data_IF_038399467390
#
_entry.id   IF_038399467390
#
_cell.length_a   1.000
_cell.length_b   1.000
_cell.length_c   1.000
_cell.angle_alpha   90.00
_cell.angle_beta   90.00
_cell.angle_gamma   90.00
#
_symmetry.space_group_name_H-M   'P 1'
#
loop_
_entity.id
_entity.type
_entity.pdbx_description
1 polymer ?
#
# COMPACT_ATOMS: atom_id res chain seq x y z
N UNK A 1 0.74 -6.08 -10.45
CA UNK A 1 1.23 -4.84 -11.72
C UNK A 1 1.35 -6.42 -13.09
N UNK A 2 2.13 -6.82 -12.85
CA UNK A 2 1.85 -8.09 -13.66
C UNK A 2 0.59 -8.40 -14.31
N UNK A 3 -0.34 -8.25 -13.50
CA UNK A 3 -1.66 -8.78 -13.87
C UNK A 3 -1.99 -7.77 -14.35
N UNK A 4 -1.68 -6.24 -14.22
CA UNK A 4 -2.27 -5.26 -15.05
C UNK A 4 -1.24 -4.77 -16.23
N UNK A 5 -0.22 -5.75 -16.57
CA UNK A 5 0.31 -5.78 -17.99
C UNK A 5 0.15 -5.51 -19.67
N UNK A 6 -1.54 -6.05 -19.31
CA UNK A 6 -2.92 -5.40 -20.07
C UNK A 6 -3.40 -4.35 -20.04
N UNK A 7 -2.95 -3.24 -19.12
CA UNK A 7 -3.45 -2.36 -19.33
C UNK A 7 -2.32 -1.27 -18.43
N UNK A 8 -1.34 -0.28 -19.60
CA UNK A 8 -0.38 -0.05 -18.94
C UNK A 8 -0.56 1.35 -17.81
N UNK A 9 -1.71 1.74 -18.15
CA UNK A 9 -1.85 3.18 -17.51
C UNK A 9 -2.29 3.06 -16.04
N UNK A 10 -2.94 1.61 -15.57
CA UNK A 10 -2.95 1.38 -14.47
C UNK A 10 -2.16 0.64 -14.09
N UNK A 11 -0.81 -0.36 -14.42
CA UNK A 11 0.65 -0.22 -14.22
C UNK A 11 1.48 1.38 -13.96
N UNK A 12 1.03 1.92 -15.01
CA UNK A 12 2.00 3.20 -14.38
C UNK A 12 1.02 3.90 -13.38
N UNK A 13 0.41 3.61 -13.13
CA UNK A 13 -0.86 4.32 -11.53
C UNK A 13 -0.11 3.61 -10.47
N UNK A 14 -0.07 2.57 -10.99
CA UNK A 14 0.41 1.13 -9.49
C UNK A 14 1.60 1.73 -9.11
N UNK A 15 2.38 1.32 -10.01
CA UNK A 15 4.05 2.09 -9.72
C UNK A 15 4.06 3.63 -9.22
N UNK A 16 3.56 4.65 -9.65
CA UNK A 16 3.30 5.96 -9.00
C UNK A 16 3.05 5.83 -7.70
N UNK A 17 1.71 5.29 -7.59
CA UNK A 17 1.32 5.12 -6.02
C UNK A 17 2.30 4.12 -5.10
N UNK A 18 3.19 3.26 -5.97
CA UNK A 18 3.79 2.23 -4.87
C UNK A 18 5.35 3.61 -4.32
N UNK A 19 5.55 4.12 -5.18
CA UNK A 19 6.71 4.93 -5.21
C UNK A 19 6.47 6.38 -4.33
N UNK A 20 4.90 6.88 -4.12
CA UNK A 20 4.59 7.89 -3.97
C UNK A 20 4.62 7.33 -2.12
N UNK A 21 4.11 6.08 -2.13
CA UNK A 21 3.34 5.78 -0.56
C UNK A 21 5.20 5.58 -0.07
N UNK A 22 6.24 5.08 -0.38
CA UNK A 22 7.66 4.87 0.01
C UNK A 22 8.05 6.10 0.17
N UNK A 23 7.61 7.64 -0.82
CA UNK A 23 8.22 8.53 -0.61
C UNK A 23 7.77 9.42 0.48
N UNK A 24 6.61 9.67 0.75
CA UNK A 24 5.77 9.94 1.76
C UNK A 24 6.21 9.58 3.02
N UNK A 25 6.25 7.96 3.12
CA UNK A 25 7.09 7.49 4.50
C UNK A 25 8.38 7.82 4.66
N UNK A 26 9.17 8.21 3.84
CA UNK A 26 10.19 8.94 3.89
C UNK A 26 10.26 10.49 4.68
N UNK A 27 9.45 11.05 3.51
CA UNK A 27 9.11 12.59 3.78
C UNK A 27 8.50 12.42 5.10
N UNK A 28 7.96 11.93 5.87
CA UNK A 28 7.06 11.89 7.09
C UNK A 28 8.62 11.41 8.49
N UNK A 29 9.16 10.55 8.05
CA UNK A 29 9.96 10.59 8.95
C UNK A 29 11.31 11.17 9.08
N UNK A 30 11.56 12.36 7.96
CA UNK A 30 12.40 13.37 7.75
C UNK A 30 11.78 14.49 8.64
N UNK A 31 10.62 14.90 8.54
CA UNK A 31 10.06 15.99 9.10
C UNK A 31 10.13 15.49 11.04
N UNK A 32 9.97 14.29 11.19
CA UNK A 32 10.15 13.83 12.38
C UNK A 32 11.61 13.58 12.61
N UNK A 33 12.60 13.93 11.90
CA UNK A 33 14.02 13.92 12.15
C UNK A 33 14.14 12.49 12.72
N UNK A 34 13.31 11.45 12.32
CA UNK A 34 13.93 10.22 12.52
C UNK A 34 14.69 9.44 10.90
N UNK A 35 16.27 9.40 11.43
CA UNK A 35 17.19 9.81 10.27
C UNK A 35 17.46 7.95 10.52
N UNK A 36 15.87 7.76 9.22
CA UNK A 36 16.31 5.87 8.86
C UNK A 36 17.63 6.06 7.76
N UNK A 37 18.47 5.00 7.79
CA UNK A 37 19.37 4.94 6.70
C UNK A 37 19.35 5.06 5.46
N UNK A 38 20.45 5.29 4.35
CA UNK A 38 19.78 6.00 3.14
C UNK A 38 18.43 4.98 1.81
N UNK A 39 18.69 6.22 1.21
CA UNK A 39 17.36 4.91 0.05
C UNK A 39 17.44 3.71 -0.22
N UNK A 40 18.57 2.93 -0.39
CA UNK A 40 18.77 1.78 -0.72
C UNK A 40 18.69 0.92 0.50
N UNK A 41 18.39 1.50 1.63
CA UNK A 41 17.69 0.77 3.34
C UNK A 41 16.46 0.55 2.85
N UNK A 42 15.21 1.57 2.57
CA UNK A 42 14.21 1.98 2.63
C UNK A 42 13.15 1.03 1.85
N UNK A 43 13.56 0.57 0.89
CA UNK A 43 13.32 -0.62 -0.24
C UNK A 43 13.56 -2.21 0.22
N UNK A 44 12.41 -3.00 0.76
CA UNK A 44 11.97 -4.22 0.93
C UNK A 44 12.13 -5.05 -0.35
N UNK A 45 13.43 -5.51 -0.84
CA UNK A 45 13.05 -6.69 -1.88
C UNK A 45 11.95 -7.86 -2.20
N UNK A 46 11.86 -7.62 -0.68
CA UNK A 46 10.06 -8.86 -1.23
C UNK A 46 9.04 -7.89 -1.02
N UNK A 47 9.06 -6.54 -0.55
CA UNK A 47 8.03 -5.61 -0.85
C UNK A 47 8.00 -5.40 -2.32
N UNK A 48 8.85 -4.60 -2.62
CA UNK A 48 8.91 -4.47 -4.20
C UNK A 48 8.59 -5.62 -4.92
N UNK A 49 9.00 -6.99 -4.94
CA UNK A 49 8.55 -7.91 -5.76
C UNK A 49 6.76 -7.92 -5.18
N UNK A 50 6.50 -8.08 -3.70
CA UNK A 50 5.16 -7.97 -3.91
C UNK A 50 4.39 -7.23 -4.60
N UNK A 51 4.91 -5.62 -4.82
CA UNK A 51 3.83 -4.32 -5.62
C UNK A 51 4.07 -4.96 -6.74
N UNK A 52 5.28 -5.80 -7.41
CA UNK A 52 5.43 -5.98 -9.18
C UNK A 52 3.94 -7.42 -9.21
N UNK A 53 3.92 -7.99 -8.24
CA UNK A 53 3.02 -9.17 -8.73
C UNK A 53 1.76 -8.87 -8.15
N UNK A 54 1.11 -8.08 -7.01
CA UNK A 54 -0.51 -7.64 -6.43
C UNK A 54 -0.55 -6.37 -6.91
N UNK A 55 -0.15 -5.81 -7.41
CA UNK A 55 -0.08 -4.38 -7.45
C UNK A 55 0.01 -3.18 -6.20
N UNK A 56 0.39 -3.92 -4.76
CA UNK A 56 0.68 -3.04 -3.59
C UNK A 56 1.68 -3.66 -3.18
N UNK A 57 2.11 -3.27 -2.09
CA UNK A 57 3.54 -3.51 -1.45
C UNK A 57 3.95 -2.81 -0.25
N UNK A 58 5.17 -3.48 0.06
CA UNK A 58 5.31 -2.56 1.55
C UNK A 58 6.95 -1.66 1.35
N UNK A 59 7.15 -1.14 1.82
CA UNK A 59 8.64 -0.23 2.50
C UNK A 59 9.35 -1.32 3.59
N UNK A 60 10.87 -0.77 3.32
CA UNK A 60 11.78 -1.78 4.25
C UNK A 60 11.14 -1.66 5.78
N UNK A 61 11.44 -3.01 5.83
CA UNK A 61 11.21 -3.44 7.80
C UNK A 61 12.26 -2.39 8.50
N UNK A 62 12.01 -2.19 9.41
CA UNK A 62 12.49 -1.32 10.09
C UNK A 62 12.42 -1.62 12.03
N UNK A 63 12.90 -1.30 12.93
CA UNK A 63 13.32 -1.95 13.80
C UNK A 63 11.79 -1.38 14.41
N UNK A 64 11.19 -1.60 15.75
CA UNK A 64 10.38 -1.16 16.70
C UNK A 64 10.52 -0.01 17.10
N UNK A 65 9.89 1.07 17.73
CA UNK A 65 10.28 2.73 17.98
C UNK A 65 10.65 2.47 19.73
N UNK A 66 12.02 2.57 19.88
CA UNK A 66 12.86 3.20 20.83
C UNK A 66 12.46 4.48 21.81
N UNK A 67 11.27 5.68 20.66
CA UNK A 67 11.14 6.72 21.47
C UNK A 67 9.43 7.17 21.08
N UNK A 68 9.13 7.75 21.56
CA UNK A 68 7.41 8.37 21.02
C UNK A 68 7.77 9.12 20.13
N UNK A 69 8.19 9.62 19.80
CA UNK A 69 8.68 10.83 18.26
C UNK A 69 8.94 9.23 17.28
N UNK A 70 9.90 8.29 16.96
CA UNK A 70 9.90 7.49 16.38
C UNK A 70 8.44 6.69 16.40
N UNK A 71 7.73 6.65 17.54
CA UNK A 71 6.38 5.91 17.39
C UNK A 71 5.14 6.68 16.39
N UNK A 72 5.62 7.98 16.75
CA UNK A 72 4.86 9.15 15.87
C UNK A 72 4.99 9.40 13.80
N UNK A 73 6.20 9.00 13.88
CA UNK A 73 7.04 9.03 13.00
C UNK A 73 6.42 7.28 12.21
N UNK A 74 6.15 6.60 12.29
CA UNK A 74 6.04 5.30 12.31
C UNK A 74 4.40 5.43 11.89
N UNK A 75 3.98 6.04 12.80
CA UNK A 75 2.21 5.98 12.23
C UNK A 75 1.79 7.25 11.60
N UNK A 76 2.74 8.38 11.49
CA UNK A 76 2.21 8.46 10.26
C UNK A 76 2.81 9.06 9.05
N UNK A 77 3.42 7.49 8.93
CA UNK A 77 3.56 7.42 7.28
C UNK A 77 2.69 6.27 6.69
N UNK A 78 2.09 5.43 7.22
CA UNK A 78 0.89 4.90 7.01
C UNK A 78 -0.69 6.09 6.57
N UNK A 79 -0.56 6.83 7.96
CA UNK A 79 -1.46 7.85 7.86
C UNK A 79 -1.52 8.85 6.44
N UNK A 80 -0.46 9.32 6.37
CA UNK A 80 0.10 10.48 5.08
C UNK A 80 -0.27 9.29 3.94
N UNK A 81 -0.16 7.73 3.54
CA UNK A 81 -0.58 7.31 2.35
C UNK A 81 -2.13 7.37 2.42
N UNK A 82 -3.03 6.60 3.56
CA UNK A 82 -4.30 6.74 3.04
C UNK A 82 -4.94 8.73 2.99
N UNK A 83 -3.93 9.60 3.85
CA UNK A 83 -4.85 10.75 3.33
C UNK A 83 -4.67 11.18 2.04
N UNK A 84 -3.26 10.89 1.26
CA UNK A 84 -3.01 10.92 0.24
C UNK A 84 -3.64 10.43 -0.79
N UNK A 85 -4.19 8.90 -0.33
CA UNK A 85 -5.02 8.09 -1.43
C UNK A 85 -6.81 8.98 -1.34
N UNK A 86 -6.84 9.89 -0.43
CA UNK A 86 -8.43 10.15 -0.32
C UNK A 86 -8.45 11.68 -0.98
N UNK A 87 -7.28 12.44 -1.04
CA UNK A 87 -6.94 13.21 -1.76
C UNK A 87 -6.91 13.48 -3.00
N UNK A 88 -6.32 12.09 -3.49
CA UNK A 88 -6.41 11.18 -5.26
C UNK A 88 -7.65 10.54 -5.70
N UNK A 89 -8.88 10.36 -4.37
CA UNK A 89 -10.24 10.21 -4.90
C UNK A 89 -10.82 11.24 -4.99
N UNK A 90 -10.67 12.44 -4.09
CA UNK A 90 -11.27 13.99 -4.42
C UNK A 90 -11.41 14.38 -5.61
N UNK A 91 -9.97 14.16 -6.39
CA UNK A 91 -9.21 14.50 -7.50
C UNK A 91 -9.88 13.72 -8.69
N UNK A 92 -9.93 12.39 -8.43
CA UNK A 92 -10.37 11.43 -9.66
C UNK A 92 -12.17 11.82 -9.84
N UNK A 93 -13.01 12.15 -8.40
CA UNK A 93 -14.16 12.25 -8.57
C UNK A 93 -14.71 13.51 -9.27
N UNK A 94 -14.05 14.49 -9.07
CA UNK A 94 -14.19 16.21 -9.83
C UNK A 94 -13.25 16.26 -11.11
N UNK A 95 -12.35 15.30 -11.48
CA UNK A 95 -12.01 15.20 -13.31
C UNK A 95 -13.10 14.60 -13.55
N UNK A 96 -13.56 13.24 -13.27
CA UNK A 96 -14.39 12.54 -13.97
C UNK A 96 -16.08 12.16 -12.85
N UNK A 97 -17.19 13.09 -12.70
CA UNK A 97 -18.02 13.08 -12.38
C UNK A 97 -19.21 11.92 -13.02
N UNK A 98 -19.10 11.59 -14.31
CA UNK A 98 -20.11 10.47 -14.13
C UNK A 98 -19.55 9.21 -14.03
N UNK A 99 -18.07 8.89 -13.57
CA UNK A 99 -17.49 7.47 -13.31
C UNK A 99 -17.87 6.84 -11.71
N UNK A 100 -18.86 7.78 -10.90
CA UNK A 100 -19.90 7.46 -9.84
C UNK A 100 -20.28 6.26 -8.99
N UNK A 101 -21.28 5.85 -11.08
CA UNK A 101 -21.39 4.27 -10.20
C UNK A 101 -20.90 2.94 -10.24
N UNK A 102 -20.14 3.22 -11.50
CA UNK A 102 -19.12 2.11 -11.36
C UNK A 102 -18.14 1.75 -10.65
N UNK A 103 -17.69 3.16 -9.82
CA UNK A 103 -16.98 3.34 -8.76
C UNK A 103 -17.93 2.15 -7.56
N UNK A 104 -19.32 2.27 -7.51
CA UNK A 104 -19.56 1.44 -6.66
C UNK A 104 -19.29 -0.01 -6.40
N UNK A 105 -19.11 -0.41 -7.67
CA UNK A 105 -19.21 -1.81 -8.59
C UNK A 105 -17.99 -2.42 -7.96
N UNK A 106 -17.07 -1.29 -8.53
CA UNK A 106 -15.71 -1.93 -8.55
C UNK A 106 -14.87 -2.33 -7.19
N UNK A 107 -14.43 -3.20 -7.20
CA UNK A 107 -13.18 -3.74 -6.00
C UNK A 107 -11.76 -3.03 -5.82
N UNK A 108 -11.17 -3.19 -4.87
CA UNK A 108 -10.11 -2.58 -4.92
C UNK A 108 -9.13 -3.54 -5.84
N UNK A 109 -9.14 -5.09 -5.38
CA UNK A 109 -8.61 -6.08 -6.15
C UNK A 109 -8.72 -5.72 -7.51
N UNK A 110 -9.60 -5.46 -8.14
CA UNK A 110 -10.14 -5.31 -9.82
C UNK A 110 -9.28 -4.20 -9.87
N UNK A 111 -9.25 -3.26 -9.00
CA UNK A 111 -8.35 -2.22 -9.88
C UNK A 111 -6.75 -2.19 -9.87
N UNK A 112 -6.20 -3.27 -8.77
CA UNK A 112 -4.98 -3.24 -8.53
C UNK A 112 -4.74 -4.63 -9.89
N UNK A 113 -5.42 -5.15 -10.31
CA UNK A 113 -5.33 -6.14 -11.58
C UNK A 113 -5.45 -5.35 -12.56
N UNK A 114 -6.02 -4.41 -12.63
CA UNK A 114 -6.43 -3.11 -13.91
C UNK A 114 -7.05 -3.54 -14.69
N UNK A 115 -8.39 -4.09 -14.19
CA UNK A 115 -9.44 -4.11 -14.96
C UNK A 115 -10.68 -2.80 -14.63
N UNK A 116 -10.10 -1.56 -15.08
CA UNK A 116 -11.40 -0.76 -14.29
C UNK A 116 -10.80 0.42 -15.05
N UNK A 117 -12.01 1.67 -15.06
CA UNK A 117 -12.16 2.41 -16.02
C UNK A 117 -11.93 2.77 -17.28
N UNK A 118 -13.02 3.20 -18.57
CA UNK A 118 -13.26 3.23 -20.18
C UNK A 118 -11.50 4.12 -20.46
N UNK A 119 -11.39 5.72 -19.21
CA UNK A 119 -10.03 6.16 -20.21
C UNK A 119 -8.74 5.72 -19.60
N UNK A 120 -7.55 5.57 -20.37
CA UNK A 120 -6.13 5.20 -19.59
C UNK A 120 -6.20 6.47 -18.45
N UNK A 121 -6.43 7.95 -18.93
CA UNK A 121 -5.88 8.95 -17.17
C UNK A 121 -6.98 8.37 -16.25
N UNK A 122 -8.03 7.74 -16.36
CA UNK A 122 -9.20 7.88 -15.45
C UNK A 122 -8.63 6.59 -14.79
N UNK A 123 -8.15 5.85 -15.77
CA UNK A 123 -7.51 4.58 -14.98
C UNK A 123 -5.96 5.14 -14.08
N UNK A 124 -5.36 5.41 -14.58
CA UNK A 124 -4.20 5.72 -14.09
C UNK A 124 -4.80 6.45 -12.69
N UNK A 125 -5.55 7.85 -12.63
CA UNK A 125 -5.62 8.38 -11.73
C UNK A 125 -6.50 7.20 -10.33
N UNK A 126 -6.90 6.52 -10.98
CA UNK A 126 -7.88 5.59 -9.78
C UNK A 126 -6.95 4.73 -9.09
N UNK A 127 -5.98 3.94 -9.81
CA UNK A 127 -4.98 2.99 -9.77
C UNK A 127 -3.97 3.95 -8.71
N UNK A 128 -3.91 4.88 -8.87
CA UNK A 128 -3.08 5.93 -7.92
C UNK A 128 -3.62 6.13 -6.24
N UNK A 129 -5.03 6.02 -6.30
CA UNK A 129 -5.82 6.33 -5.46
C UNK A 129 -6.05 5.21 -4.49
N UNK A 130 -6.09 4.20 -5.47
CA UNK A 130 -6.57 2.47 -4.80
C UNK A 130 -5.07 1.72 -4.35
N UNK A 131 -4.39 2.35 -5.48
CA UNK A 131 -2.55 1.87 -5.05
C UNK A 131 -2.31 2.11 -3.65
N UNK A 132 -2.18 3.57 -3.37
CA UNK A 132 -1.81 4.47 -2.03
C UNK A 132 -2.70 3.63 -0.75
N UNK A 133 -4.20 3.81 -0.84
CA UNK A 133 -4.73 2.96 0.09
C UNK A 133 -4.36 1.76 0.39
N UNK A 134 -4.39 0.98 -0.58
CA UNK A 134 -4.09 -0.81 -0.08
C UNK A 134 -2.65 -0.43 0.61
N UNK A 135 -2.20 0.07 0.11
CA UNK A 135 -0.56 0.70 0.78
C UNK A 135 -0.49 0.68 2.11
N UNK A 136 -1.19 2.20 2.22
CA UNK A 136 -1.83 2.68 3.87
C UNK A 136 -2.20 1.27 4.48
N UNK A 137 -3.13 0.63 4.14
CA UNK A 137 -3.91 -0.03 5.13
C UNK A 137 -3.18 -1.49 5.04
N UNK A 138 -2.42 -1.90 4.11
CA UNK A 138 -1.18 -2.47 4.63
C UNK A 138 -0.42 -2.37 5.82
N UNK A 139 0.46 -1.26 5.80
CA UNK A 139 0.99 -0.75 6.62
C UNK A 139 1.06 -0.75 7.61
N UNK A 140 -0.93 -0.57 8.22
CA UNK A 140 -1.47 -0.82 9.31
C UNK A 140 -1.57 -1.92 10.09
N UNK A 141 -1.26 -3.52 9.24
CA UNK A 141 -1.92 -4.43 9.99
C UNK A 141 -0.16 -5.08 11.10
N UNK A 142 -1.01 -5.54 11.91
CA UNK A 142 -0.49 -5.87 13.44
C UNK A 142 0.65 -6.99 12.78
N UNK A 143 1.00 -7.46 12.08
CA UNK A 143 1.92 -8.44 11.31
C UNK A 143 3.26 -8.37 10.61
N UNK A 144 4.54 -8.60 10.79
CA UNK A 144 5.53 -8.56 10.47
C UNK A 144 5.43 -8.16 8.71
N UNK A 145 5.88 -7.35 7.99
CA UNK A 145 7.04 -6.66 8.26
C UNK A 145 6.15 -5.04 8.37
N UNK A 146 4.87 -5.28 8.41
CA UNK A 146 4.07 -3.96 8.43
C UNK A 146 4.55 -2.88 9.38
N UNK A 147 4.30 -1.62 9.49
CA UNK A 147 4.48 -0.96 10.34
C UNK A 147 3.21 -0.98 11.73
N UNK A 148 2.37 -1.22 11.63
CA UNK A 148 1.69 -1.76 12.46
C UNK A 148 1.91 -2.43 12.99
N UNK A 149 2.50 -3.68 12.84
CA UNK A 149 3.42 -4.48 14.10
C UNK A 149 4.33 -3.78 14.43
N UNK A 150 5.28 -2.86 14.21
CA UNK A 150 6.23 -2.54 14.73
C UNK A 150 5.74 -1.19 16.10
N UNK A 151 4.21 -0.64 15.74
CA UNK A 151 3.92 0.29 16.68
C UNK A 151 3.31 -0.82 17.81
N UNK A 152 3.41 -1.78 17.71
CA UNK A 152 2.47 -2.65 18.65
C UNK A 152 4.24 -3.58 19.42
N UNK A 153 4.93 -3.90 18.88
CA UNK A 153 6.02 -4.60 19.55
C UNK A 153 7.18 -3.72 20.37
N UNK A 154 8.21 -4.53 20.91
CA UNK A 154 9.23 -4.12 21.96
C UNK A 154 10.29 -4.33 21.28
N UNK A 155 11.31 -2.99 20.79
CA UNK A 155 12.58 -3.04 20.17
C UNK A 155 13.25 -4.14 20.70
N UNK A 156 14.06 -5.09 20.12
CA UNK A 156 15.04 -6.26 20.63
C UNK A 156 16.25 -5.87 19.46
N UNK A 157 17.53 -6.00 20.01
CA UNK A 157 18.83 -5.75 19.83
C UNK A 157 19.03 -6.48 19.02
N UNK A 158 18.70 -8.05 18.21
CA UNK A 158 19.43 -8.67 17.94
C UNK A 158 19.15 -8.64 16.22
N UNK A 159 18.27 -7.58 15.68
CA UNK A 159 17.43 -7.31 14.50
C UNK A 159 16.15 -8.07 14.94
N UNK A 160 15.94 -8.39 13.43
CA UNK A 160 14.41 -9.10 13.18
C UNK A 160 14.70 -10.58 13.21
N UNK A 161 14.15 -11.12 14.26
CA UNK A 161 13.94 -12.35 14.48
C UNK A 161 13.35 -13.45 12.74
N UNK A 162 13.95 -14.86 13.32
CA UNK A 162 13.39 -15.52 12.41
C UNK A 162 12.18 -15.55 11.91
N UNK A 163 11.43 -15.76 12.84
CA UNK A 163 9.79 -15.63 12.65
C UNK A 163 9.11 -14.29 12.32
N UNK A 164 10.33 -13.57 11.97
CA UNK A 164 9.46 -12.05 11.47
C UNK A 164 9.55 -11.91 9.43
N UNK A 165 10.74 -12.81 9.88
CA UNK A 165 11.00 -13.22 7.96
C UNK A 165 10.09 -14.09 7.37
N UNK A 166 9.84 -15.34 8.17
CA UNK A 166 8.83 -16.17 8.36
C UNK A 166 7.67 -15.38 7.73
N UNK A 167 6.81 -14.62 8.66
CA UNK A 167 5.77 -13.56 9.02
C UNK A 167 5.85 -13.01 7.33
N UNK A 168 7.06 -12.46 6.98
CA UNK A 168 6.91 -11.65 5.80
C UNK A 168 7.07 -12.08 4.26
N UNK A 169 7.91 -13.90 4.83
CA UNK A 169 7.59 -14.56 3.41
C UNK A 169 5.77 -14.78 3.07
N UNK A 170 4.94 -15.51 4.42
CA UNK A 170 3.85 -15.74 4.61
C UNK A 170 3.17 -14.44 3.74
N UNK A 171 3.42 -13.76 4.49
CA UNK A 171 2.44 -12.37 3.90
C UNK A 171 2.67 -12.13 2.53
N UNK A 172 3.79 -12.54 2.17
CA UNK A 172 4.27 -11.88 0.24
C UNK A 172 3.23 -13.47 -0.43
N UNK A 173 3.47 -14.67 -0.08
CA UNK A 173 2.61 -16.01 -0.19
C UNK A 173 1.26 -15.34 -0.35
N UNK A 174 0.83 -15.08 0.67
CA UNK A 174 -0.70 -14.60 0.89
C UNK A 174 -1.40 -13.68 0.70
N UNK A 175 -0.41 -12.59 -0.48
CA UNK A 175 -0.50 -11.72 -1.20
C UNK A 175 -0.63 -11.82 -2.86
N UNK A 176 0.06 -12.58 -3.36
CA UNK A 176 1.02 -13.22 -4.74
C UNK A 176 -0.15 -14.45 -4.94
N UNK A 177 -0.12 -15.10 -4.03
CA UNK A 177 -0.32 -16.97 -4.55
C UNK A 177 -2.07 -17.43 -4.57
N UNK A 178 -2.48 -16.82 -5.45
CA UNK A 178 -4.34 -17.05 -5.51
C UNK A 178 -4.88 -18.74 -4.83
N UNK A 179 -5.72 -18.11 -3.99
CA UNK A 179 -6.65 -19.23 -3.18
C UNK A 179 -8.03 -19.04 -3.67
N UNK A 180 -8.68 -20.06 -4.36
CA UNK A 180 -9.71 -19.91 -5.46
C UNK A 180 -9.37 -18.51 -5.95
N UNK A 181 -8.99 -18.10 -6.60
CA UNK A 181 -8.63 -17.72 -7.92
C UNK A 181 -8.36 -16.45 -7.30
N UNK A 182 -8.57 -16.21 -6.01
CA UNK A 182 -7.87 -14.52 -6.11
C UNK A 182 -6.80 -14.68 -4.55
N UNK A 183 -5.94 -13.81 -4.10
CA UNK A 183 -5.06 -13.92 -3.49
C UNK A 183 -5.71 -13.45 -1.90
N UNK A 184 -5.53 -14.16 -0.59
CA UNK A 184 -6.10 -14.64 0.19
C UNK A 184 -5.94 -12.58 0.63
N UNK A 185 -5.26 -12.35 0.99
CA UNK A 185 -5.05 -10.61 1.44
C UNK A 185 -5.19 -9.59 0.57
N UNK A 186 -5.89 -9.58 -0.42
CA UNK A 186 -6.67 -9.24 -1.56
C UNK A 186 -8.06 -8.69 -1.49
N UNK A 187 -8.62 -9.91 -0.84
CA UNK A 187 -9.67 -10.50 -0.45
C UNK A 187 -9.90 -9.88 1.06
N UNK A 188 -9.01 -9.95 1.57
CA UNK A 188 -9.52 -9.06 2.64
C UNK A 188 -9.04 -7.57 3.13
N UNK A 189 -8.35 -7.04 2.02
CA UNK A 189 -8.09 -6.06 1.53
C UNK A 189 -9.36 -5.20 0.77
N UNK A 190 -10.32 -5.97 -0.10
CA UNK A 190 -11.50 -5.69 -0.76
C UNK A 190 -12.60 -5.19 0.76
N UNK A 191 -12.54 -6.30 1.54
CA UNK A 191 -13.34 -6.40 2.18
C UNK A 191 -13.10 -4.94 3.32
N UNK A 192 -12.18 -4.27 3.52
CA UNK A 192 -11.89 -3.01 4.48
C UNK A 192 -11.59 -1.57 3.59
N UNK A 193 -10.91 -1.81 2.25
CA UNK A 193 -10.71 -0.99 1.66
C UNK A 193 -12.47 -0.51 0.91
N UNK A 194 -13.22 -1.34 -0.27
CA UNK A 194 -14.37 -1.09 -0.60
C UNK A 194 -15.16 -0.17 0.19
N UNK A 195 -15.90 -0.29 1.32
CA UNK A 195 -16.52 0.91 1.93
C UNK A 195 -15.57 2.20 1.83
N UNK A 196 -14.44 2.30 1.62
CA UNK A 196 -13.42 3.56 1.68
C UNK A 196 -13.80 4.21 0.40
N UNK A 197 -13.76 3.04 -0.45
CA UNK A 197 -13.66 3.86 -2.27
C UNK A 197 -15.15 3.99 -2.12
N UNK A 198 -16.16 3.84 -2.06
CA UNK A 198 -17.34 3.56 -2.29
C UNK A 198 -18.28 5.05 -2.15
N UNK A 199 -17.10 5.51 -0.35
CA UNK A 199 -17.97 7.16 0.16
C UNK A 199 -17.48 7.55 -1.00
N UNK A 200 -16.38 7.50 -2.04
CA UNK A 200 -16.23 8.77 -3.43
C UNK A 200 -16.96 8.27 -4.80
N UNK A 201 -18.01 7.19 -4.41
CA UNK A 201 -19.09 7.00 -5.60
C UNK A 201 -20.07 7.87 -5.64
#
# INVERSE_FOLDING_TARGET
MLWALAQPAAMAGLIGAFAIGVGLRAAVARIFGVSGDGMSTRLDPLGVVAACFSGTGWGSPGAAPASRREWWAIAAGPVAALVASQLAFVAYRRAYPDMGLPLRLYRPSDVLHGAVAPTHAAQLMLSVAVGLLCFGLLALLPVPPFDGYRLITVPTPDGPAAWERLAALVAFVLLVVPVAGRPPLLMALDTVAGPLVRVWA
#
